data_IF_218558736537
#
_entry.id   IF_218558736537
#
_cell.length_a   1.000
_cell.length_b   1.000
_cell.length_c   1.000
_cell.angle_alpha   90.00
_cell.angle_beta   90.00
_cell.angle_gamma   90.00
#
_symmetry.space_group_name_H-M   'P 1'
#
loop_
_entity.id
_entity.type
_entity.pdbx_description
1 polymer ?
#
# COMPACT_ATOMS: atom_id res chain seq x y z
N UNK A 1 4.72 25.00 2.75
CA UNK A 1 4.85 23.05 3.09
C UNK A 1 5.83 22.21 3.41
N UNK A 2 5.31 21.54 4.27
CA UNK A 2 7.54 21.05 4.75
C UNK A 2 7.19 19.54 4.28
N UNK A 3 8.07 19.21 2.85
CA UNK A 3 8.38 18.12 2.50
C UNK A 3 8.99 17.15 3.64
N UNK A 4 8.64 15.79 3.73
CA UNK A 4 9.25 14.81 4.63
C UNK A 4 9.47 13.68 3.41
N UNK A 5 10.97 12.99 3.77
CA UNK A 5 10.97 12.10 2.42
C UNK A 5 10.42 10.77 3.58
N UNK A 6 9.38 10.04 2.89
CA UNK A 6 9.46 8.43 3.34
C UNK A 6 9.94 7.54 3.01
N UNK A 7 10.49 6.28 3.79
CA UNK A 7 11.70 5.61 2.50
C UNK A 7 10.56 3.89 3.12
N UNK A 8 9.98 3.29 2.82
CA UNK A 8 9.61 2.04 2.96
C UNK A 8 10.69 0.96 1.80
N UNK A 9 11.56 0.23 3.29
CA UNK A 9 12.17 -0.67 2.90
C UNK A 9 11.85 -2.46 2.90
N UNK A 10 11.37 -3.19 1.93
CA UNK A 10 10.94 -4.28 1.97
C UNK A 10 12.59 -5.30 2.24
N UNK A 11 13.02 -5.46 2.84
CA UNK A 11 14.03 -6.76 2.95
C UNK A 11 13.49 -7.96 2.65
N UNK A 12 14.00 -7.96 1.86
CA UNK A 12 13.29 -9.68 0.61
C UNK A 12 14.84 -10.88 1.36
N UNK A 13 14.26 -11.13 2.85
CA UNK A 13 15.18 -12.11 3.50
C UNK A 13 13.90 -12.81 4.24
N UNK A 14 13.03 -13.61 3.95
CA UNK A 14 12.45 -14.91 4.76
C UNK A 14 11.71 -14.28 5.82
N UNK A 15 11.71 -13.29 5.87
CA UNK A 15 11.01 -12.79 7.55
C UNK A 15 10.59 -10.83 6.56
N UNK A 16 9.00 -11.22 6.92
CA UNK A 16 8.03 -10.02 6.03
C UNK A 16 8.32 -9.11 7.97
N UNK A 17 9.24 -8.71 7.53
CA UNK A 17 9.53 -7.36 8.52
C UNK A 17 9.94 -5.61 7.66
N UNK A 18 8.33 -5.39 6.71
CA UNK A 18 8.54 -4.02 6.56
C UNK A 18 8.86 -2.95 7.45
N UNK A 19 9.74 -2.21 7.49
CA UNK A 19 10.21 -1.50 8.49
C UNK A 19 9.77 0.52 7.56
N UNK A 20 9.18 0.79 8.14
CA UNK A 20 8.88 2.24 7.82
C UNK A 20 9.83 3.33 8.52
N UNK A 21 10.66 4.07 7.45
CA UNK A 21 11.59 5.04 8.49
C UNK A 21 11.06 6.32 7.37
N UNK A 22 11.28 7.22 8.80
CA UNK A 22 11.13 8.46 8.47
C UNK A 22 12.15 9.37 8.62
N UNK A 23 12.71 10.05 7.95
CA UNK A 23 14.13 10.77 7.95
C UNK A 23 13.43 12.50 7.85
N UNK A 24 14.77 13.15 8.46
CA UNK A 24 13.93 14.83 8.56
C UNK A 24 15.26 15.12 7.61
N UNK A 25 15.10 16.55 7.49
CA UNK A 25 16.36 17.14 6.17
C UNK A 25 17.49 17.19 6.33
N UNK A 26 18.00 16.84 7.12
CA UNK A 26 19.37 16.85 7.65
C UNK A 26 19.99 14.88 6.78
N UNK A 27 18.84 13.93 7.14
CA UNK A 27 18.89 12.76 6.91
C UNK A 27 19.10 11.76 8.07
N UNK A 28 18.51 12.50 9.30
CA UNK A 28 18.36 11.99 10.09
C UNK A 28 17.43 11.13 10.50
N UNK A 29 17.22 9.58 10.74
CA UNK A 29 16.39 8.92 11.00
C UNK A 29 15.54 9.41 12.14
N UNK A 30 13.77 10.00 12.28
CA UNK A 30 13.54 10.36 12.89
C UNK A 30 11.98 8.96 13.37
N UNK A 31 11.82 8.41 12.61
CA UNK A 31 10.72 7.54 12.93
C UNK A 31 11.77 6.09 12.56
N UNK A 32 11.75 5.12 12.93
CA UNK A 32 11.46 3.59 12.67
C UNK A 32 10.80 2.37 13.33
N UNK A 33 9.89 2.43 12.45
CA UNK A 33 8.97 0.81 13.14
C UNK A 33 8.42 -0.06 12.45
N UNK A 34 8.46 -1.50 12.61
CA UNK A 34 7.65 -2.67 11.73
C UNK A 34 6.31 -2.82 11.61
N UNK A 35 6.04 -2.16 10.35
CA UNK A 35 5.22 -2.16 9.70
C UNK A 35 3.91 -3.36 10.28
N UNK A 36 4.21 -4.33 10.60
CA UNK A 36 2.71 -5.42 10.40
C UNK A 36 2.75 -5.83 12.00
N UNK A 37 3.77 -5.65 13.16
CA UNK A 37 2.92 -5.64 14.16
C UNK A 37 3.02 -4.75 15.53
N UNK A 38 3.75 -3.49 15.06
CA UNK A 38 3.87 -2.77 16.47
C UNK A 38 3.66 -1.42 15.73
N UNK A 39 3.35 -1.13 14.87
CA UNK A 39 2.78 0.50 14.00
C UNK A 39 1.29 0.13 14.01
N UNK A 40 0.14 0.51 15.16
CA UNK A 40 -0.98 0.47 15.00
C UNK A 40 -1.34 2.04 13.80
N UNK A 41 -0.88 2.78 13.24
CA UNK A 41 -1.28 3.45 12.41
C UNK A 41 -1.07 2.61 11.13
N UNK A 42 -0.02 2.19 10.70
CA UNK A 42 0.41 1.33 9.06
C UNK A 42 -0.79 0.59 9.33
N UNK A 43 -0.87 -0.27 10.61
CA UNK A 43 -1.71 -1.71 10.36
C UNK A 43 -3.26 -0.76 10.54
N UNK A 44 -3.77 -0.02 10.85
CA UNK A 44 -5.06 0.50 10.77
C UNK A 44 -5.23 1.34 9.03
N UNK A 45 -4.40 1.27 8.88
CA UNK A 45 -4.24 2.21 7.23
C UNK A 45 -4.46 1.10 6.31
N UNK A 46 -3.46 -0.15 6.32
CA UNK A 46 -3.97 -1.32 5.34
C UNK A 46 -4.96 -2.12 5.58
N UNK A 47 -5.43 -1.85 6.74
CA UNK A 47 -6.72 -2.87 6.74
C UNK A 47 -7.76 -1.52 6.53
N UNK A 48 -7.63 -0.35 6.22
CA UNK A 48 -8.56 0.39 6.41
C UNK A 48 -9.96 0.39 7.23
N UNK A 49 -9.21 0.70 8.45
CA UNK A 49 -9.40 0.59 10.10
C UNK A 49 -9.98 2.30 10.00
N UNK A 50 -9.13 2.91 9.85
CA UNK A 50 -8.52 4.35 9.73
C UNK A 50 -8.62 5.41 8.66
N UNK A 51 -9.36 4.93 8.04
CA UNK A 51 -9.88 5.91 6.41
C UNK A 51 -10.83 6.71 7.44
N UNK A 52 -10.86 8.10 5.97
CA UNK A 52 -11.79 8.79 6.61
C UNK A 52 -13.26 8.37 5.78
N UNK A 53 -14.63 8.54 5.80
CA UNK A 53 -15.79 8.50 5.48
C UNK A 53 -15.89 8.63 4.09
N UNK A 54 -15.40 9.56 3.08
CA UNK A 54 -15.26 9.36 1.97
C UNK A 54 -14.48 8.25 1.25
N UNK A 55 -13.55 7.67 1.68
CA UNK A 55 -12.97 6.55 0.88
C UNK A 55 -13.22 5.33 0.95
N UNK A 56 -14.30 5.36 2.05
CA UNK A 56 -15.51 4.28 1.10
C UNK A 56 -16.85 4.37 0.35
N UNK A 57 -16.95 5.34 0.23
CA UNK A 57 -17.29 5.66 -1.00
C UNK A 57 -17.10 6.67 -1.95
N UNK A 58 -15.93 6.10 -2.04
CA UNK A 58 -14.55 6.74 -3.23
C UNK A 58 -15.37 6.91 -4.73
N UNK A 59 -16.17 8.05 -5.14
CA UNK A 59 -16.78 7.92 -6.67
C UNK A 59 -15.38 7.54 -7.42
N UNK A 60 -14.32 7.39 -7.40
CA UNK A 60 -13.34 7.62 -7.80
C UNK A 60 -12.62 6.27 -7.82
N UNK A 61 -13.00 5.46 -6.87
CA UNK A 61 -12.69 4.03 -6.70
C UNK A 61 -13.09 3.09 -7.86
N UNK A 62 -12.49 3.56 -8.80
CA UNK A 62 -13.33 2.39 -10.14
C UNK A 62 -11.80 2.47 -11.60
N UNK A 63 -12.44 2.21 -12.56
CA UNK A 63 -11.63 2.22 -13.85
C UNK A 63 -12.28 3.42 -14.40
N UNK A 64 -13.15 3.98 -14.11
CA UNK A 64 -13.33 5.43 -14.84
C UNK A 64 -12.91 6.66 -13.86
N UNK A 65 -12.60 7.41 -14.04
CA UNK A 65 -11.75 8.42 -13.70
C UNK A 65 -11.62 9.35 -14.49
N UNK A 66 -11.98 11.00 -13.79
CA UNK A 66 -11.92 12.65 -14.63
C UNK A 66 -11.03 12.96 -15.13
N UNK A 67 -9.48 12.12 -15.12
CA UNK A 67 -8.17 12.54 -15.40
C UNK A 67 -7.92 11.88 -16.73
N UNK A 68 -7.53 12.46 -17.21
CA UNK A 68 -6.52 11.88 -19.10
C UNK A 68 -5.84 10.70 -18.71
N UNK A 69 -5.14 10.52 -17.47
CA UNK A 69 -4.41 9.40 -17.11
C UNK A 69 -4.16 8.75 -15.77
N UNK A 70 -4.29 7.87 -15.47
CA UNK A 70 -4.44 7.03 -13.93
C UNK A 70 -2.99 6.03 -14.06
N UNK A 71 -1.99 6.91 -13.31
CA UNK A 71 -0.76 6.29 -13.10
C UNK A 71 -0.67 5.44 -11.75
N UNK A 72 -0.24 4.23 -11.57
CA UNK A 72 -0.39 3.43 -10.43
C UNK A 72 1.04 2.73 -10.34
N UNK A 73 1.13 2.04 -9.27
CA UNK A 73 2.15 0.67 -8.75
C UNK A 73 1.39 -0.25 -10.13
N UNK A 74 1.69 -1.19 -11.01
CA UNK A 74 1.47 -2.27 -11.85
C UNK A 74 1.14 -3.61 -10.58
N UNK A 75 0.03 -3.85 -10.54
CA UNK A 75 -0.49 -4.86 -9.65
C UNK A 75 -1.07 -5.85 -10.83
N UNK A 76 -1.14 -7.10 -10.81
CA UNK A 76 -1.68 -8.17 -11.78
C UNK A 76 -0.60 -8.27 -13.00
N UNK A 77 0.31 -7.95 -13.21
CA UNK A 77 1.56 -7.70 -14.41
C UNK A 77 1.76 -9.24 -14.61
N UNK A 78 1.83 -9.74 -15.55
CA UNK A 78 1.65 -10.98 -15.99
C UNK A 78 0.76 -12.07 -15.68
N UNK A 79 -0.75 -11.10 -15.39
CA UNK A 79 -1.97 -12.46 -15.10
C UNK A 79 -2.51 -12.35 -16.51
N UNK A 80 -2.05 -11.99 -17.19
CA UNK A 80 -3.49 -11.41 -18.72
C UNK A 80 -2.58 -12.05 -19.61
N UNK A 81 -1.46 -11.02 -19.67
CA UNK A 81 0.01 -11.72 -20.98
C UNK A 81 0.89 -11.65 -20.22
N UNK A 82 2.30 -12.37 -20.88
CA UNK A 82 3.36 -12.85 -20.58
C UNK A 82 4.48 -11.34 -20.33
N UNK A 83 5.32 -11.36 -19.63
CA UNK A 83 5.89 -10.28 -19.24
C UNK A 83 7.31 -10.82 -18.44
N UNK A 84 8.17 -10.23 -19.88
CA UNK A 84 9.28 -10.77 -19.34
C UNK A 84 10.49 -9.86 -19.10
N UNK A 85 9.75 -8.78 -18.05
CA UNK A 85 10.20 -8.17 -17.08
C UNK A 85 11.15 -8.23 -16.17
N UNK A 86 12.55 -8.49 -16.00
CA UNK A 86 12.72 -9.73 -14.59
C UNK A 86 12.89 -8.60 -13.61
N UNK A 87 13.42 -7.54 -13.62
CA UNK A 87 13.87 -6.77 -12.41
C UNK A 87 13.80 -5.26 -12.12
N UNK A 88 12.19 -4.42 -12.61
CA UNK A 88 11.83 -3.48 -12.84
C UNK A 88 10.36 -3.17 -12.17
N UNK A 89 10.63 -2.29 -11.27
CA UNK A 89 9.13 -1.56 -10.51
C UNK A 89 8.42 -0.62 -11.69
N UNK A 90 7.62 -1.47 -12.48
CA UNK A 90 6.91 -1.44 -13.19
C UNK A 90 6.01 -0.40 -12.80
N UNK A 91 5.21 0.56 -13.58
CA UNK A 91 4.01 1.76 -13.04
C UNK A 91 3.12 1.29 -14.36
N UNK A 92 1.47 1.17 -13.81
CA UNK A 92 0.08 1.10 -15.02
C UNK A 92 0.24 1.93 -15.78
N UNK A 93 -0.33 2.90 -16.62
CA UNK A 93 -0.97 3.90 -17.25
C UNK A 93 -2.11 3.65 -17.85
N UNK A 94 -3.37 3.90 -17.13
CA UNK A 94 -4.45 3.85 -17.48
C UNK A 94 -4.74 5.07 -18.54
N UNK A 95 -5.43 5.01 -20.06
CA UNK A 95 -5.17 6.06 -20.42
C UNK A 95 -6.97 6.17 -20.98
N UNK A 96 -7.09 7.24 -20.35
CA UNK A 96 -8.51 7.50 -20.16
C UNK A 96 -9.46 8.86 -20.97
N UNK A 97 -8.40 9.17 -21.48
CA UNK A 97 -8.98 10.55 -22.37
C UNK A 97 -7.96 10.49 -24.52
N UNK A 98 -8.54 10.47 -25.23
CA UNK A 98 -8.00 11.18 -26.56
C UNK A 98 -6.81 12.08 -25.78
N UNK A 99 -6.36 13.18 -25.33
CA UNK A 99 -5.86 14.35 -24.91
C UNK A 99 -4.38 13.32 -24.18
N UNK A 100 -5.15 12.42 -23.01
CA UNK A 100 -4.03 11.69 -22.37
C UNK A 100 -2.86 10.72 -23.29
N UNK A 101 -3.80 10.10 -24.30
CA UNK A 101 -2.91 8.99 -25.48
C UNK A 101 -2.12 9.68 -26.16
N UNK A 102 -2.57 10.92 -26.89
CA UNK A 102 -1.62 12.03 -27.32
C UNK A 102 -0.52 12.31 -25.97
N UNK A 103 -0.28 12.45 -25.35
CA UNK A 103 0.69 13.09 -24.09
C UNK A 103 1.29 11.73 -23.94
N UNK A 104 1.30 10.34 -23.83
CA UNK A 104 1.96 9.12 -23.64
C UNK A 104 2.66 8.91 -25.02
N UNK A 105 1.53 9.16 -25.98
CA UNK A 105 2.73 8.96 -27.47
C UNK A 105 3.64 9.84 -27.61
N UNK A 106 3.54 11.03 -27.76
CA UNK A 106 4.83 11.99 -27.37
C UNK A 106 5.71 12.17 -26.28
N UNK A 107 5.35 11.82 -25.34
CA UNK A 107 6.54 10.75 -24.35
C UNK A 107 7.26 9.56 -24.62
N UNK A 108 6.78 8.85 -25.34
CA UNK A 108 6.96 7.47 -26.51
C UNK A 108 8.33 8.02 -27.43
N UNK A 109 7.68 8.63 -28.25
CA UNK A 109 8.32 9.57 -29.26
C UNK A 109 9.79 9.75 -28.87
N UNK A 110 9.60 10.76 -28.05
CA UNK A 110 10.41 11.89 -27.43
C UNK A 110 11.80 10.68 -26.69
N UNK A 111 11.60 9.65 -26.28
CA UNK A 111 11.91 8.95 -25.41
C UNK A 111 12.29 8.94 -24.20
N UNK A 112 11.57 9.39 -23.64
CA UNK A 112 11.01 10.43 -22.22
C UNK A 112 10.73 9.24 -21.62
N UNK A 113 10.07 8.29 -21.77
CA UNK A 113 9.27 7.16 -21.49
C UNK A 113 8.98 5.77 -21.83
N UNK A 114 9.38 4.67 -21.67
CA UNK A 114 8.98 3.71 -22.05
C UNK A 114 8.07 2.84 -21.98
N UNK A 115 6.99 2.84 -22.89
CA UNK A 115 5.66 2.08 -22.64
C UNK A 115 5.37 0.96 -23.53
N UNK A 116 4.49 0.24 -22.84
CA UNK A 116 4.10 -1.40 -23.57
C UNK A 116 2.90 -1.48 -23.48
N UNK A 117 1.86 -1.68 -24.36
CA UNK A 117 0.66 -1.97 -24.79
C UNK A 117 -0.01 -3.04 -24.04
N UNK A 118 -0.66 -3.35 -22.93
CA UNK A 118 -1.08 -4.26 -22.30
C UNK A 118 -2.52 -4.46 -22.10
N UNK A 119 -2.99 -5.62 -22.06
CA UNK A 119 -5.05 -5.95 -21.43
C UNK A 119 -4.76 -4.58 -20.76
N UNK A 120 -6.34 -4.16 -21.08
CA UNK A 120 -6.60 -3.04 -19.51
C UNK A 120 -7.14 -3.76 -18.33
N UNK A 121 -7.53 -5.21 -18.64
CA UNK A 121 -8.06 -5.94 -17.25
C UNK A 121 -7.13 -6.30 -16.10
N UNK A 122 -5.76 -6.32 -16.95
CA UNK A 122 -4.54 -6.88 -16.00
C UNK A 122 -4.60 -5.95 -15.00
N UNK A 123 -4.24 -4.49 -14.85
CA UNK A 123 -4.20 -3.36 -13.99
C UNK A 123 -5.40 -3.60 -12.94
N UNK A 124 -6.71 -3.24 -13.51
CA UNK A 124 -7.99 -3.58 -12.94
C UNK A 124 -8.05 -4.58 -12.49
N UNK A 125 -8.22 -5.90 -12.80
CA UNK A 125 -8.29 -7.11 -11.76
C UNK A 125 -7.23 -6.97 -11.11
N UNK A 126 -5.91 -6.80 -10.62
CA UNK A 126 -4.80 -6.94 -10.60
C UNK A 126 -5.03 -5.72 -9.17
N UNK A 127 -5.85 -4.30 -9.07
CA UNK A 127 -6.26 -3.41 -8.23
C UNK A 127 -7.53 -3.48 -7.40
N UNK A 128 -7.72 -3.79 -6.05
CA UNK A 128 -9.33 -3.37 -6.13
C UNK A 128 -9.75 -2.07 -5.84
N UNK A 129 -9.06 -0.97 -5.93
CA UNK A 129 -8.98 0.23 -5.90
C UNK A 129 -9.58 0.88 -7.21
N UNK A 130 -9.44 0.07 -8.38
CA UNK A 130 -9.78 0.48 -9.71
C UNK A 130 -11.42 -0.52 -9.95
N UNK A 131 -11.72 -0.95 -8.59
CA UNK A 131 -13.03 -2.01 -8.85
C UNK A 131 -13.94 -1.27 -8.31
N UNK A 132 -13.65 -1.01 -6.87
CA UNK A 132 -14.48 -0.62 -6.11
C UNK A 132 -13.92 0.16 -4.68
N UNK A 133 -14.77 1.22 -4.21
CA UNK A 133 -14.27 1.70 -3.42
C UNK A 133 -13.45 1.04 -1.80
N UNK A 134 -12.89 0.93 -0.90
CA UNK A 134 -12.28 0.31 0.21
C UNK A 134 -13.38 -0.01 1.02
N UNK A 135 -13.55 -1.04 1.68
CA UNK A 135 -14.54 -1.41 2.41
C UNK A 135 -13.90 -0.76 4.01
N UNK A 136 -14.84 -0.72 4.83
CA UNK A 136 -14.50 -0.60 6.79
C UNK A 136 -14.66 -1.56 7.30
N UNK A 137 -12.82 -1.83 7.87
CA UNK A 137 -12.69 -2.23 8.79
C UNK A 137 -13.84 -2.82 9.41
N UNK A 138 -14.35 -4.02 10.14
CA UNK A 138 -15.29 -4.80 11.48
C UNK A 138 -15.31 -3.88 12.17
N UNK A 139 -14.10 -3.50 12.73
CA UNK A 139 -13.91 -2.70 14.08
C UNK A 139 -13.77 -1.39 13.71
N UNK A 140 -14.26 -0.66 12.82
CA UNK A 140 -14.51 0.79 12.64
C UNK A 140 -15.24 1.42 13.77
N UNK A 141 -16.57 0.54 13.71
CA UNK A 141 -17.04 1.41 14.80
C UNK A 141 -16.64 1.28 16.79
N UNK A 142 -15.79 0.53 16.51
CA UNK A 142 -14.77 0.03 18.13
C UNK A 142 -14.30 1.06 17.99
N UNK A 143 -13.07 0.97 16.76
CA UNK A 143 -12.52 2.38 16.77
C UNK A 143 -12.92 3.59 17.21
N UNK A 144 -13.59 4.01 16.08
CA UNK A 144 -14.27 5.56 16.56
C UNK A 144 -14.99 6.19 17.79
N UNK A 145 -15.82 4.93 18.09
CA UNK A 145 -16.21 4.95 19.81
C UNK A 145 -15.18 5.13 21.11
N UNK A 146 -13.57 4.44 20.65
CA UNK A 146 -12.68 4.68 21.54
C UNK A 146 -12.29 5.72 21.25
N UNK A 147 -12.09 6.36 20.11
CA UNK A 147 -11.10 7.91 19.94
C UNK A 147 -12.00 8.71 20.21
N UNK A 148 -13.35 8.89 19.76
CA UNK A 148 -13.97 9.75 20.65
C UNK A 148 -14.29 9.95 22.31
N UNK A 149 -13.61 8.99 23.24
CA UNK A 149 -13.59 8.96 24.53
C UNK A 149 -12.57 9.95 24.83
N UNK A 150 -11.34 10.51 23.97
CA UNK A 150 -10.16 11.64 24.21
C UNK A 150 -8.75 10.77 24.89
N UNK A 151 -8.99 9.59 24.77
CA UNK A 151 -7.77 8.90 25.24
C UNK A 151 -6.59 8.82 24.03
N UNK A 152 -6.52 9.25 22.97
CA UNK A 152 -5.93 9.33 21.63
C UNK A 152 -5.92 8.52 20.78
N UNK A 153 -5.55 8.42 19.56
CA UNK A 153 -5.30 7.66 18.60
C UNK A 153 -4.65 5.77 18.87
N UNK A 154 -3.25 6.11 19.48
CA UNK A 154 -2.81 4.78 19.90
C UNK A 154 -3.46 3.68 20.42
N UNK A 155 -4.46 4.60 21.67
CA UNK A 155 -5.09 3.91 22.45
C UNK A 155 -6.13 2.95 21.87
N UNK A 156 -7.08 3.67 20.83
CA UNK A 156 -8.25 3.88 19.99
C UNK A 156 -7.74 2.55 19.39
N UNK A 157 -6.84 2.94 18.57
CA UNK A 157 -6.30 1.95 17.40
C UNK A 157 -6.10 0.42 17.85
N UNK A 158 -4.95 0.40 19.22
CA UNK A 158 -4.68 -0.86 19.75
C UNK A 158 -5.78 -1.75 20.51
N UNK A 159 -6.58 -1.14 20.56
CA UNK A 159 -7.97 -1.46 21.01
C UNK A 159 -8.75 -2.36 20.08
N UNK A 160 -8.97 -1.31 18.98
CA UNK A 160 -9.58 -2.13 17.76
C UNK A 160 -8.88 -3.16 17.15
N UNK A 161 -7.78 -3.42 17.20
CA UNK A 161 -6.76 -3.92 16.34
C UNK A 161 -6.22 -5.02 17.48
N UNK A 162 -6.67 -5.43 18.59
CA UNK A 162 -5.86 -6.11 19.56
C UNK A 162 -5.58 -7.37 18.98
N UNK A 163 -6.67 -8.23 17.92
CA UNK A 163 -6.41 -9.60 17.97
C UNK A 163 -5.85 -9.48 16.77
N UNK A 164 -5.92 -9.03 15.67
CA UNK A 164 -4.35 -8.58 14.24
C UNK A 164 -3.10 -8.47 14.90
N UNK A 165 -2.74 -7.83 16.52
CA UNK A 165 -1.81 -7.48 16.80
C UNK A 165 -1.14 -8.73 17.04
N UNK A 166 -1.89 -9.55 17.72
CA UNK A 166 -1.81 -10.79 18.91
C UNK A 166 -1.31 -11.61 18.05
N UNK A 167 -2.16 -12.00 16.89
CA UNK A 167 -1.60 -13.10 15.71
C UNK A 167 -0.53 -12.50 15.00
N UNK A 168 -0.14 -11.53 14.69
CA UNK A 168 0.98 -10.83 14.01
C UNK A 168 2.09 -10.94 15.03
N UNK A 169 2.42 -11.19 16.53
CA UNK A 169 3.26 -11.45 16.96
C UNK A 169 2.97 -13.09 17.55
N UNK A 170 2.23 -13.58 17.29
CA UNK A 170 2.07 -15.01 17.54
C UNK A 170 2.69 -15.74 16.45
N UNK A 171 2.62 -14.82 14.96
CA UNK A 171 3.19 -15.56 13.76
C UNK A 171 4.58 -15.69 13.67
N UNK A 172 5.53 -14.14 13.90
CA UNK A 172 6.99 -13.91 13.94
C UNK A 172 7.58 -14.33 15.59
N UNK A 173 6.74 -14.83 16.24
CA UNK A 173 7.04 -15.72 17.21
C UNK A 173 7.60 -17.12 16.95
N UNK A 174 6.75 -17.76 16.13
CA UNK A 174 6.76 -19.11 16.17
C UNK A 174 7.82 -19.33 14.85
N UNK A 175 7.63 -18.62 13.92
CA UNK A 175 9.02 -18.20 12.51
C UNK A 175 10.05 -18.22 13.68
N UNK A 176 10.16 -17.00 14.57
CA UNK A 176 11.19 -16.84 14.92
C UNK A 176 12.12 -18.28 15.67
N UNK A 177 11.02 -18.88 16.34
CA UNK A 177 11.19 -19.88 17.07
C UNK A 177 11.42 -21.43 16.29
N UNK A 178 11.09 -21.64 14.76
CA UNK A 178 11.47 -22.43 13.93
C UNK A 178 12.57 -21.99 13.43
N UNK A 179 13.46 -20.69 13.28
CA UNK A 179 14.59 -20.46 12.56
C UNK A 179 15.14 -20.44 13.29
N UNK A 180 15.35 -20.27 15.03
CA UNK A 180 16.22 -20.40 16.12
C UNK A 180 16.63 -21.85 15.75
N UNK A 181 15.61 -23.28 15.72
CA UNK A 181 15.63 -24.66 15.59
C UNK A 181 16.71 -24.56 14.80
N UNK A 182 16.32 -24.54 12.97
CA UNK A 182 16.56 -24.37 12.03
C UNK A 182 18.51 -24.13 12.18
N UNK A 183 19.07 -23.01 12.77
CA UNK A 183 20.32 -22.44 13.16
C UNK A 183 20.62 -22.88 14.04
N UNK A 184 20.38 -24.02 14.98
CA UNK A 184 21.12 -24.32 16.28
C UNK A 184 21.60 -22.93 16.77
N UNK A 185 20.61 -22.24 17.28
CA UNK A 185 20.49 -21.22 17.95
C UNK A 185 19.11 -20.69 19.35
#
# INVERSE_FOLDING_TARGET
MKSLRISCQLFLYHTNLTIAYLFDRKGEKIYSRPVLSEDVYQVGYHKALIYRENCYACLYAGEDRCGDLTISDYKGIGTKAPCDFSHGKMSSVLVNTEKGKRLVEGLTEQRRVEAYSRPVEEPIEGDPQLQHPSFPHKKRALFLREYKKGKGFEQAAKKALRWERFLSISHARKIKAWLKRLLGI
#
